data_IF_332866932257
#
_entry.id   IF_332866932257
#
_cell.length_a   1.000
_cell.length_b   1.000
_cell.length_c   1.000
_cell.angle_alpha   90.00
_cell.angle_beta   90.00
_cell.angle_gamma   90.00
#
_symmetry.space_group_name_H-M   'P 1'
#
loop_
_entity.id
_entity.type
_entity.pdbx_description
1 polymer ?
#
# COMPACT_ATOMS: atom_id res chain seq x y z
N UNK A 1 -18.86 -13.60 42.54
CA UNK A 1 -18.14 -13.33 40.85
C UNK A 1 -19.09 -12.41 40.28
N UNK A 2 -18.66 -11.22 39.65
CA UNK A 2 -19.42 -10.53 38.32
C UNK A 2 -19.43 -11.32 37.17
N UNK A 3 -20.82 -11.76 36.84
CA UNK A 3 -20.82 -12.59 35.09
C UNK A 3 -21.00 -11.34 34.17
N UNK A 4 -20.37 -11.73 33.18
CA UNK A 4 -19.74 -10.84 32.11
C UNK A 4 -21.18 -10.42 31.49
N UNK A 5 -21.93 -11.08 31.54
CA UNK A 5 -23.42 -11.01 31.34
C UNK A 5 -23.59 -9.78 32.32
N UNK A 6 -23.64 -9.39 33.64
CA UNK A 6 -23.70 -8.74 34.14
C UNK A 6 -23.19 -6.88 34.41
N UNK A 7 -22.55 -7.02 33.15
CA UNK A 7 -21.86 -6.24 33.16
C UNK A 7 -22.74 -4.43 32.39
N UNK A 8 -22.44 -3.35 32.71
CA UNK A 8 -23.23 -2.60 32.17
C UNK A 8 -22.08 -2.79 30.93
N UNK A 9 -22.98 -2.09 29.77
CA UNK A 9 -22.80 -2.13 28.10
C UNK A 9 -21.52 -1.24 27.75
N UNK A 10 -21.22 -0.10 28.91
CA UNK A 10 -20.27 0.65 28.26
C UNK A 10 -19.04 -0.10 28.92
N UNK A 11 -19.24 -0.88 29.95
CA UNK A 11 -18.05 -2.03 30.47
C UNK A 11 -17.45 -2.66 29.40
N UNK A 12 -18.69 -3.24 28.94
CA UNK A 12 -18.52 -4.86 27.41
C UNK A 12 -17.66 -3.85 26.49
N UNK A 13 -18.25 -3.10 25.84
CA UNK A 13 -17.43 -1.62 25.09
C UNK A 13 -15.90 -1.87 25.63
N UNK A 14 -15.83 -1.14 26.65
CA UNK A 14 -14.34 -0.81 27.06
C UNK A 14 -13.48 -2.12 26.85
N UNK A 15 -13.60 -3.57 27.21
CA UNK A 15 -13.34 -5.09 27.29
C UNK A 15 -13.18 -5.68 25.79
N UNK A 16 -14.24 -5.21 24.72
CA UNK A 16 -14.10 -5.05 23.52
C UNK A 16 -13.35 -4.34 22.72
N UNK A 17 -12.48 -3.18 23.11
CA UNK A 17 -11.80 -2.28 22.71
C UNK A 17 -10.70 -2.42 22.91
N UNK A 18 -10.35 -3.28 24.04
CA UNK A 18 -9.05 -4.03 24.72
C UNK A 18 -8.85 -5.32 24.51
N UNK A 19 -9.88 -6.03 23.58
CA UNK A 19 -9.44 -7.41 23.02
C UNK A 19 -9.07 -6.80 21.71
N UNK A 20 -10.07 -5.77 21.03
CA UNK A 20 -9.33 -5.55 19.65
C UNK A 20 -8.62 -4.52 19.45
N UNK A 21 -7.60 -3.55 20.50
CA UNK A 21 -6.30 -2.99 20.50
C UNK A 21 -5.47 -3.97 20.10
N UNK A 22 -4.76 -3.42 19.12
CA UNK A 22 -4.02 -3.95 18.26
C UNK A 22 -2.58 -3.88 19.50
N UNK A 23 -1.94 -5.10 20.00
CA UNK A 23 -1.03 -5.11 20.39
C UNK A 23 0.22 -4.70 19.12
N UNK A 24 -0.26 -3.39 19.38
CA UNK A 24 0.99 -2.63 18.27
C UNK A 24 1.57 -3.18 17.30
N UNK A 25 1.12 -3.16 16.01
CA UNK A 25 1.85 -3.58 14.92
C UNK A 25 3.16 -2.62 14.96
N UNK A 26 4.44 -3.08 15.70
CA UNK A 26 5.30 -2.26 15.65
C UNK A 26 5.85 -2.10 14.00
N UNK A 27 6.02 -1.07 13.71
CA UNK A 27 5.94 -0.29 12.38
C UNK A 27 6.47 -1.27 12.00
N UNK A 28 5.46 -1.77 10.68
CA UNK A 28 6.40 -2.57 10.15
C UNK A 28 6.94 -1.87 9.04
N UNK A 29 7.99 -2.44 7.78
CA UNK A 29 8.92 -1.66 7.03
C UNK A 29 7.86 -1.57 6.15
N UNK A 30 7.64 -0.69 5.28
CA UNK A 30 6.70 -0.29 4.20
C UNK A 30 6.91 -1.27 3.05
N UNK A 31 7.80 -1.88 2.80
CA UNK A 31 8.29 -2.93 1.77
C UNK A 31 8.08 -4.40 2.03
N UNK A 32 7.66 -4.43 3.75
CA UNK A 32 7.07 -5.67 4.02
C UNK A 32 5.36 -5.75 3.86
N UNK A 33 4.70 -4.64 2.96
CA UNK A 33 3.44 -4.35 3.72
C UNK A 33 2.58 -5.34 2.31
N UNK A 34 3.02 -5.80 1.19
CA UNK A 34 2.69 -6.68 0.74
C UNK A 34 2.39 -7.98 0.75
N UNK A 35 3.22 -8.27 1.41
CA UNK A 35 3.39 -9.69 2.28
C UNK A 35 2.47 -9.91 2.94
N UNK A 36 2.54 -8.80 4.15
CA UNK A 36 1.42 -8.59 4.69
C UNK A 36 0.09 -8.87 4.68
N UNK A 37 0.02 -8.22 3.65
CA UNK A 37 -1.66 -8.23 2.93
C UNK A 37 -2.20 -9.60 2.51
N UNK A 38 -1.01 -9.80 1.70
CA UNK A 38 -1.02 -11.50 1.30
C UNK A 38 -1.32 -12.67 2.28
N UNK A 39 -0.28 -12.50 3.54
CA UNK A 39 -0.67 -13.27 4.57
C UNK A 39 -2.08 -12.98 5.55
N UNK A 40 -2.77 -12.14 5.45
CA UNK A 40 -3.92 -12.12 5.88
C UNK A 40 -4.98 -12.74 5.05
N UNK A 41 -4.97 -12.89 4.00
CA UNK A 41 -5.88 -13.62 3.07
C UNK A 41 -5.59 -14.92 3.15
N UNK A 42 -4.51 -15.58 3.51
CA UNK A 42 -4.21 -16.83 3.05
C UNK A 42 -4.13 -17.47 4.40
N UNK A 43 -3.95 -16.80 5.67
CA UNK A 43 -3.17 -17.16 7.09
C UNK A 43 -4.77 -17.90 8.01
N UNK A 44 -4.86 -18.33 8.76
CA UNK A 44 -5.74 -18.28 9.61
C UNK A 44 -6.09 -17.14 10.45
N UNK A 45 -7.03 -16.28 10.79
CA UNK A 45 -7.30 -15.35 11.39
C UNK A 45 -6.89 -14.88 12.60
N UNK A 46 -6.60 -13.71 12.70
CA UNK A 46 -5.76 -13.59 14.06
C UNK A 46 -7.12 -14.09 15.55
N UNK A 47 -6.27 -14.45 16.48
CA UNK A 47 -6.95 -14.68 17.75
C UNK A 47 -7.81 -13.93 18.01
N UNK A 48 -7.68 -12.60 18.24
CA UNK A 48 -8.98 -11.12 18.42
C UNK A 48 -9.91 -11.59 17.53
N UNK A 49 -9.74 -11.69 16.38
CA UNK A 49 -10.97 -11.94 15.57
C UNK A 49 -12.05 -12.93 16.07
N UNK A 50 -10.96 -14.52 16.21
CA UNK A 50 -11.73 -15.16 16.40
C UNK A 50 -12.50 -15.72 18.17
N UNK A 51 -11.91 -14.26 18.95
CA UNK A 51 -12.46 -14.32 20.64
C UNK A 51 -13.76 -13.19 20.26
N UNK A 52 -13.86 -12.26 19.30
CA UNK A 52 -14.69 -10.99 19.12
C UNK A 52 -15.76 -11.64 18.53
N UNK A 53 -15.73 -12.90 17.74
CA UNK A 53 -16.59 -13.82 16.81
C UNK A 53 -17.29 -14.74 17.84
N UNK A 54 -16.26 -15.20 18.82
CA UNK A 54 -16.99 -16.30 19.99
C UNK A 54 -17.78 -15.16 21.13
N UNK A 55 -17.65 -13.65 21.29
CA UNK A 55 -18.36 -12.89 22.28
C UNK A 55 -19.34 -12.63 21.70
N UNK A 56 -19.62 -12.18 20.43
CA UNK A 56 -20.23 -12.09 19.48
C UNK A 56 -21.45 -13.23 19.50
N UNK A 57 -21.22 -14.34 19.83
CA UNK A 57 -22.26 -14.95 19.32
C UNK A 57 -22.85 -16.02 21.03
N UNK A 58 -22.31 -15.10 22.03
CA UNK A 58 -22.57 -15.49 23.27
C UNK A 58 -24.14 -15.39 23.79
N UNK A 59 -24.71 -14.29 23.46
CA UNK A 59 -25.95 -13.80 23.68
C UNK A 59 -26.78 -12.98 22.17
N UNK A 60 -27.67 -13.00 22.86
CA UNK A 60 -28.64 -11.67 22.10
C UNK A 60 -28.61 -10.34 22.48
N UNK A 61 -27.96 -10.14 23.35
CA UNK A 61 -27.27 -8.68 23.66
C UNK A 61 -25.86 -8.63 23.50
N UNK A 62 -24.73 -9.84 23.37
CA UNK A 62 -23.51 -9.38 22.91
C UNK A 62 -23.90 -9.18 21.24
N UNK A 63 -24.64 -10.02 20.63
CA UNK A 63 -24.59 -9.52 19.41
C UNK A 63 -25.52 -8.26 18.83
N UNK A 64 -26.43 -7.71 19.68
CA UNK A 64 -26.66 -6.04 19.39
C UNK A 64 -25.31 -5.68 19.65
N UNK A 65 -24.82 -5.52 20.58
CA UNK A 65 -23.48 -4.33 21.34
C UNK A 65 -22.63 -4.31 19.81
N UNK A 66 -22.10 -5.96 19.55
CA UNK A 66 -20.80 -6.33 18.79
C UNK A 66 -20.87 -6.22 17.10
N UNK A 67 -22.15 -6.10 17.02
CA UNK A 67 -22.40 -6.29 15.21
C UNK A 67 -22.06 -5.09 14.48
N UNK A 68 -22.21 -4.31 15.21
CA UNK A 68 -21.13 -3.01 14.36
C UNK A 68 -19.46 -3.31 14.46
N UNK A 69 -19.15 -3.25 15.70
CA UNK A 69 -17.32 -4.01 15.66
C UNK A 69 -16.94 -5.00 14.79
N UNK A 70 -18.02 -6.09 14.91
CA UNK A 70 -17.51 -7.15 13.84
C UNK A 70 -17.81 -7.09 12.40
N UNK A 71 -18.64 -6.00 11.84
CA UNK A 71 -18.52 -5.79 10.63
C UNK A 71 -17.32 -4.90 10.25
N UNK A 72 -16.86 -4.58 11.53
CA UNK A 72 -16.32 -2.89 10.79
C UNK A 72 -15.16 -3.03 9.87
N UNK A 73 -14.19 -3.87 10.33
CA UNK A 73 -13.37 -4.77 9.13
C UNK A 73 -13.32 -6.08 9.05
N UNK A 74 -13.51 -5.81 7.58
CA UNK A 74 -13.73 -6.88 6.64
C UNK A 74 -12.43 -7.49 5.73
N UNK A 75 -11.87 -8.61 6.20
CA UNK A 75 -10.86 -9.55 5.67
C UNK A 75 -11.42 -10.69 4.86
N UNK A 76 -12.12 -10.75 3.37
CA UNK A 76 -11.97 -12.27 3.02
C UNK A 76 -11.27 -12.53 2.67
N UNK A 77 -11.30 -13.95 2.93
CA UNK A 77 -9.87 -15.10 3.18
C UNK A 77 -10.27 -15.88 1.73
N UNK A 78 -9.01 -16.24 0.98
CA UNK A 78 -9.04 -16.81 -0.09
C UNK A 78 -9.89 -17.91 0.29
N UNK A 79 -10.34 -18.50 -0.76
CA UNK A 79 -11.12 -20.11 -0.23
C UNK A 79 -11.40 -20.78 -1.82
N UNK A 80 -11.23 -22.13 -1.61
CA UNK A 80 -11.72 -22.83 -2.77
C UNK A 80 -12.76 -22.42 -4.11
N UNK A 81 -12.97 -22.47 -4.91
CA UNK A 81 -13.96 -22.35 -5.71
C UNK A 81 -15.75 -22.58 -5.21
N UNK A 82 -15.36 -23.44 -4.69
CA UNK A 82 -17.00 -23.88 -4.20
C UNK A 82 -16.91 -23.47 -2.66
N UNK A 83 -18.03 -22.56 -2.17
CA UNK A 83 -18.37 -21.87 -0.79
C UNK A 83 -17.06 -20.82 -1.15
N UNK A 84 -17.23 -20.04 -1.75
CA UNK A 84 -15.75 -19.11 -1.68
C UNK A 84 -16.23 -18.18 -0.24
N UNK A 85 -15.59 -17.45 0.70
CA UNK A 85 -15.98 -16.41 1.54
C UNK A 85 -16.60 -15.36 0.72
N UNK A 86 -16.30 -14.66 -0.28
CA UNK A 86 -16.76 -13.56 -0.59
C UNK A 86 -17.97 -13.69 -1.13
N UNK A 87 -18.78 -15.19 -1.77
CA UNK A 87 -19.93 -15.16 -1.96
C UNK A 87 -20.46 -15.73 -0.95
N UNK A 88 -19.98 -15.69 0.28
CA UNK A 88 -20.97 -15.81 1.60
C UNK A 88 -21.51 -14.62 2.31
N UNK A 89 -20.27 -13.65 1.90
CA UNK A 89 -20.36 -12.10 2.18
C UNK A 89 -21.23 -11.52 1.57
N UNK A 90 -21.45 -12.05 0.04
CA UNK A 90 -22.01 -11.14 -0.76
C UNK A 90 -23.71 -11.67 -0.40
N UNK A 91 -23.87 -12.89 -0.23
CA UNK A 91 -25.12 -13.66 0.17
C UNK A 91 -25.79 -12.77 1.87
N UNK A 92 -24.78 -12.91 2.70
CA UNK A 92 -25.07 -11.93 4.07
C UNK A 92 -25.00 -10.62 3.76
N UNK A 93 -24.71 -9.83 2.81
CA UNK A 93 -25.03 -8.14 2.50
C UNK A 93 -26.46 -8.15 1.76
N UNK A 94 -26.79 -9.26 1.33
CA UNK A 94 -27.83 -9.31 0.91
C UNK A 94 -28.86 -9.42 1.25
N UNK A 95 -29.21 -10.52 2.10
CA UNK A 95 -29.99 -11.11 3.22
C UNK A 95 -30.21 -10.02 4.27
N UNK A 96 -28.71 -8.53 4.33
CA UNK A 96 -28.99 -7.93 5.61
C UNK A 96 -28.22 -6.56 5.39
N UNK A 97 -29.26 -5.91 4.39
CA UNK A 97 -28.28 -4.82 3.64
C UNK A 97 -27.87 -3.61 4.62
N UNK A 98 -28.57 -3.58 5.58
CA UNK A 98 -28.27 -2.91 6.65
C UNK A 98 -26.46 -2.86 7.27
N UNK A 99 -26.05 -4.05 6.84
CA UNK A 99 -24.62 -4.17 7.47
C UNK A 99 -23.21 -3.77 6.71
N UNK A 100 -23.80 -2.99 5.83
CA UNK A 100 -23.16 -2.16 4.43
C UNK A 100 -22.55 -0.94 5.23
N UNK A 101 -23.58 -0.53 6.26
CA UNK A 101 -23.44 0.85 7.23
C UNK A 101 -22.25 0.82 8.05
N UNK A 102 -22.10 -0.48 8.50
CA UNK A 102 -20.91 -1.01 9.52
C UNK A 102 -19.35 -0.88 9.06
N UNK A 103 -19.35 -1.32 7.60
CA UNK A 103 -18.14 -1.64 7.02
C UNK A 103 -17.54 -0.01 6.55
N UNK A 104 -16.20 0.09 7.44
CA UNK A 104 -15.53 0.73 7.02
C UNK A 104 -14.17 0.45 6.21
N UNK A 105 -13.40 -0.91 6.43
CA UNK A 105 -12.59 -1.34 6.02
C UNK A 105 -12.54 -2.77 5.43
N UNK A 106 -12.18 -2.64 4.03
CA UNK A 106 -12.12 -4.12 3.33
C UNK A 106 -11.05 -4.84 2.99
N UNK A 107 -10.71 -5.68 3.17
CA UNK A 107 -9.48 -6.63 2.18
C UNK A 107 -10.11 -7.31 1.53
N UNK A 108 -9.99 -7.74 0.28
CA UNK A 108 -10.68 -8.57 -1.00
C UNK A 108 -9.99 -9.27 -1.52
N UNK A 109 -9.74 -10.43 -2.02
CA UNK A 109 -8.88 -10.75 -3.36
C UNK A 109 -9.48 -10.99 -4.70
N UNK A 110 -9.47 -10.26 -5.60
CA UNK A 110 -9.48 -10.56 -6.87
C UNK A 110 -9.20 -11.96 -7.60
N UNK A 111 -9.99 -12.62 -7.71
CA UNK A 111 -10.09 -13.31 -8.32
C UNK A 111 -10.04 -13.87 -9.73
N UNK A 112 -11.11 -13.58 -10.12
CA UNK A 112 -11.70 -13.33 -11.36
C UNK A 112 -12.28 -12.17 -12.01
N UNK A 113 -12.26 -11.54 -11.35
CA UNK A 113 -13.39 -10.28 -11.76
C UNK A 113 -13.38 -9.43 -10.93
N UNK A 114 -13.67 -7.89 -11.75
CA UNK A 114 -13.71 -6.75 -11.19
C UNK A 114 -15.40 -6.87 -10.14
N UNK A 115 -16.07 -7.46 -10.56
CA UNK A 115 -17.18 -7.82 -9.82
C UNK A 115 -16.99 -8.51 -8.09
N UNK A 116 -15.71 -8.84 -7.91
CA UNK A 116 -15.41 -9.37 -6.86
C UNK A 116 -15.29 -8.67 -6.03
N UNK A 117 -14.91 -7.23 -6.30
CA UNK A 117 -14.34 -5.90 -5.23
C UNK A 117 -15.47 -4.58 -5.64
N UNK A 118 -15.91 -4.39 -6.39
CA UNK A 118 -16.58 -3.31 -7.19
C UNK A 118 -17.77 -2.76 -6.21
N UNK A 119 -18.34 -3.74 -5.76
CA UNK A 119 -19.71 -3.18 -4.39
C UNK A 119 -19.01 -2.29 -3.25
N UNK A 120 -17.69 -2.95 -2.84
CA UNK A 120 -16.92 -2.49 -1.57
C UNK A 120 -16.89 -0.66 -2.06
N UNK A 121 -16.66 -0.24 -2.92
CA UNK A 121 -16.40 1.39 -2.93
C UNK A 121 -17.36 2.02 -3.30
N UNK A 122 -18.91 1.18 -3.04
CA UNK A 122 -19.94 1.86 -2.83
C UNK A 122 -20.63 1.89 -1.38
N UNK A 123 -20.21 1.08 -0.13
CA UNK A 123 -20.64 1.05 1.21
C UNK A 123 -20.53 2.89 1.47
N UNK A 124 -21.62 3.12 2.22
CA UNK A 124 -20.85 4.74 2.82
C UNK A 124 -20.73 4.94 3.83
N UNK A 125 -19.94 4.32 4.39
CA UNK A 125 -18.56 4.64 5.44
C UNK A 125 -17.57 4.19 4.97
N UNK A 126 -17.65 3.13 3.84
CA UNK A 126 -16.07 3.06 3.47
C UNK A 126 -15.09 3.76 3.43
N UNK A 127 -13.79 3.68 3.95
CA UNK A 127 -12.57 4.47 4.04
C UNK A 127 -11.62 3.57 3.34
N UNK A 128 -11.19 2.59 4.22
CA UNK A 128 -9.97 1.63 3.31
C UNK A 128 -10.56 0.56 2.76
N UNK A 129 -9.93 0.55 1.74
CA UNK A 129 -10.23 -0.44 0.71
C UNK A 129 -8.69 -1.35 0.02
N UNK A 130 -8.64 -2.25 0.55
CA UNK A 130 -7.61 -3.14 -0.31
C UNK A 130 -8.04 -4.49 -0.93
N UNK A 131 -6.92 -4.14 -2.31
CA UNK A 131 -7.85 -5.38 -3.47
C UNK A 131 -6.35 -5.93 -4.10
N UNK A 132 -6.40 -7.09 -3.91
CA UNK A 132 -5.15 -8.41 -3.69
C UNK A 132 -5.56 -8.98 -5.05
N UNK A 133 -4.25 -8.61 -6.52
CA UNK A 133 -4.22 -9.72 -7.61
C UNK A 133 -5.63 -9.01 -8.58
N UNK A 134 -5.63 -7.81 -8.52
CA UNK A 134 -6.34 -7.31 -9.44
C UNK A 134 -5.81 -7.32 -11.00
N UNK A 135 -5.55 -8.21 -11.41
CA UNK A 135 -5.33 -8.50 -12.94
C UNK A 135 -6.17 -8.02 -14.21
N UNK A 136 -5.78 -7.40 -15.20
CA UNK A 136 -6.39 -6.47 -15.86
C UNK A 136 -5.74 -5.74 -17.12
N UNK A 137 -5.75 -6.61 -17.81
CA UNK A 137 -4.94 -6.86 -19.36
C UNK A 137 -6.34 -5.83 -20.29
N UNK A 138 -6.78 -5.71 -20.53
CA UNK A 138 -7.53 -5.11 -21.20
C UNK A 138 -8.67 -4.10 -20.16
N UNK A 139 -9.31 -3.18 -20.70
CA UNK A 139 -10.64 -2.01 -20.64
C UNK A 139 -11.39 -3.17 -19.68
N UNK A 140 -12.26 -2.37 -18.84
CA UNK A 140 -13.20 -2.66 -18.01
C UNK A 140 -14.43 -2.78 -19.09
N UNK A 141 -14.91 -4.30 -19.33
CA UNK A 141 -16.16 -4.45 -20.19
C UNK A 141 -17.38 -3.30 -19.32
N UNK A 142 -18.13 -2.36 -20.64
CA UNK A 142 -18.94 -1.47 -20.32
C UNK A 142 -18.06 -0.17 -19.28
N UNK A 143 -17.48 0.63 -19.48
CA UNK A 143 -16.80 1.94 -19.47
C UNK A 143 -17.93 2.53 -19.36
N UNK A 144 -18.85 2.83 -20.35
CA UNK A 144 -20.27 3.75 -20.38
C UNK A 144 -20.64 3.47 -19.25
N UNK A 145 -21.11 2.28 -18.61
CA UNK A 145 -22.08 2.49 -17.47
C UNK A 145 -20.99 2.41 -16.41
N UNK A 146 -19.70 2.31 -16.30
CA UNK A 146 -18.92 2.80 -15.20
C UNK A 146 -18.52 4.40 -14.62
N UNK A 147 -18.86 5.10 -15.93
CA UNK A 147 -18.73 6.52 -15.58
C UNK A 147 -19.35 6.92 -15.21
N UNK A 148 -20.71 6.76 -14.78
CA UNK A 148 -21.53 7.58 -13.99
C UNK A 148 -21.16 7.18 -12.56
N UNK A 149 -19.74 6.20 -12.41
CA UNK A 149 -19.28 6.11 -10.90
C UNK A 149 -17.85 7.20 -10.75
N UNK A 150 -17.45 7.78 -11.16
CA UNK A 150 -16.43 8.76 -11.20
C UNK A 150 -16.59 9.80 -10.25
N UNK A 151 -15.88 10.11 -9.06
CA UNK A 151 -15.70 10.61 -8.14
C UNK A 151 -16.71 10.61 -7.24
N UNK A 152 -17.30 9.36 -6.81
CA UNK A 152 -18.42 9.35 -5.87
C UNK A 152 -18.34 8.32 -4.45
N UNK A 153 -16.77 7.60 -4.80
CA UNK A 153 -16.88 6.88 -3.53
C UNK A 153 -16.36 7.30 -2.31
N UNK A 154 -16.66 6.81 -1.57
CA UNK A 154 -16.31 7.86 0.02
C UNK A 154 -14.81 7.04 0.32
N UNK A 155 -14.39 6.16 -0.77
CA UNK A 155 -12.71 5.44 -0.43
C UNK A 155 -12.47 6.66 -0.05
N UNK A 156 -11.19 6.71 1.17
CA UNK A 156 -9.88 7.53 1.20
C UNK A 156 -8.21 6.71 0.82
N UNK A 157 -8.75 5.85 1.33
CA UNK A 157 -7.01 4.97 1.24
C UNK A 157 -7.48 3.68 0.60
N UNK A 158 -6.73 3.85 -0.87
CA UNK A 158 -6.99 2.26 -1.43
C UNK A 158 -5.34 1.57 -1.60
N UNK A 159 -5.39 0.15 -1.26
CA UNK A 159 -4.16 -0.33 -1.35
C UNK A 159 -4.38 -1.24 -2.03
N UNK A 160 -3.57 -1.70 -3.44
CA UNK A 160 -3.61 -2.29 -4.77
C UNK A 160 -2.36 -2.81 -4.69
N UNK A 161 -2.70 -4.34 -3.76
CA UNK A 161 -1.95 -5.28 -3.66
C UNK A 161 -1.71 -6.34 -4.80
N UNK A 162 -0.06 -6.57 -5.29
CA UNK A 162 -0.26 -7.35 -6.25
C UNK A 162 -0.76 -7.06 -7.74
N UNK A 163 -0.57 -5.96 -8.05
CA UNK A 163 -2.05 -5.46 -9.13
C UNK A 163 -1.02 -4.91 -10.02
N UNK A 164 -1.66 -6.10 -11.54
CA UNK A 164 -0.89 -6.07 -12.80
C UNK A 164 -1.88 -5.44 -13.72
N UNK A 165 -2.88 -4.82 -13.39
CA UNK A 165 -3.95 -3.56 -13.94
C UNK A 165 -3.26 -2.89 -15.24
N UNK A 166 -3.34 -2.87 -16.56
CA UNK A 166 -3.33 -1.90 -17.50
C UNK A 166 -3.67 -0.60 -17.43
N UNK A 167 -3.06 0.44 -18.04
CA UNK A 167 -3.23 1.87 -17.76
C UNK A 167 -4.82 2.23 -17.93
N UNK A 168 -5.82 1.59 -18.85
CA UNK A 168 -7.20 2.26 -18.77
C UNK A 168 -8.04 1.49 -17.53
N UNK A 169 -8.07 -0.12 -17.34
CA UNK A 169 -8.44 -0.69 -16.26
C UNK A 169 -8.29 0.24 -14.91
N UNK A 170 -6.60 0.56 -14.87
CA UNK A 170 -6.36 1.46 -13.80
C UNK A 170 -7.05 2.79 -13.45
N UNK A 171 -7.01 3.36 -14.72
CA UNK A 171 -7.40 4.87 -14.52
C UNK A 171 -8.80 4.62 -14.02
N UNK A 172 -9.43 3.91 -14.40
CA UNK A 172 -11.20 3.22 -14.53
C UNK A 172 -11.12 3.31 -12.66
N UNK A 173 -10.62 2.16 -11.85
CA UNK A 173 -10.98 2.47 -10.79
C UNK A 173 -10.24 3.02 -9.85
N UNK A 174 -9.23 4.00 -10.24
CA UNK A 174 -8.61 5.25 -9.64
C UNK A 174 -8.97 6.55 -9.49
N UNK A 175 -10.20 6.54 -10.85
CA UNK A 175 -11.38 7.47 -10.28
C UNK A 175 -12.69 7.49 -9.63
N UNK A 176 -12.80 6.66 -9.13
CA UNK A 176 -14.10 5.89 -8.16
C UNK A 176 -13.78 6.98 -7.27
N UNK A 177 -13.10 6.93 -6.51
CA UNK A 177 -12.96 7.80 -5.02
C UNK A 177 -13.38 9.04 -5.87
N UNK A 178 -13.66 9.85 -4.65
CA UNK A 178 -14.16 11.45 -4.60
C UNK A 178 -12.76 12.34 -4.53
N UNK A 179 -12.05 11.96 -3.15
CA UNK A 179 -10.79 12.42 -3.23
C UNK A 179 -10.03 10.88 -2.21
N UNK A 180 -9.00 10.94 -2.65
CA UNK A 180 -8.42 9.48 -2.53
C UNK A 180 -7.11 10.35 -1.61
N UNK A 181 -6.83 9.96 -0.76
CA UNK A 181 -5.84 10.41 0.13
C UNK A 181 -4.62 9.67 0.25
N UNK A 182 -4.71 8.73 -0.13
CA UNK A 182 -3.93 7.19 0.46
C UNK A 182 -3.61 6.07 -0.54
N UNK A 183 -2.52 6.10 -1.18
CA UNK A 183 -2.49 4.78 -2.05
C UNK A 183 -1.30 4.17 -1.47
N UNK A 184 -1.38 2.75 -1.66
CA UNK A 184 -0.44 1.57 -1.85
C UNK A 184 -0.67 0.74 -3.36
N UNK A 185 0.19 0.93 -3.93
CA UNK A 185 0.19 0.57 -5.46
C UNK A 185 1.68 -0.64 -4.98
N UNK A 186 1.07 -1.56 -4.75
CA UNK A 186 2.19 -3.12 -5.10
C UNK A 186 1.73 -3.72 -6.38
N UNK A 187 2.91 -3.31 -7.54
CA UNK A 187 2.91 -3.61 -8.65
C UNK A 187 3.84 -4.99 -9.04
N UNK A 188 2.72 -5.96 -9.66
CA UNK A 188 3.36 -7.15 -10.49
C UNK A 188 2.76 -7.10 -11.45
N UNK A 189 3.87 -7.32 -12.61
CA UNK A 189 4.16 -7.77 -13.88
C UNK A 189 4.16 -9.30 -14.38
N UNK A 190 4.87 -9.82 -13.45
CA UNK A 190 5.27 -11.38 -13.14
C UNK A 190 4.24 -12.01 -14.59
N UNK A 191 3.06 -12.00 -14.65
CA UNK A 191 2.00 -12.31 -15.77
C UNK A 191 2.39 -11.66 -17.24
N UNK A 192 2.79 -10.93 -17.41
CA UNK A 192 2.85 -10.50 -18.66
C UNK A 192 4.31 -10.93 -19.43
N UNK A 193 5.43 -11.57 -18.85
CA UNK A 193 6.26 -12.38 -19.60
C UNK A 193 6.18 -13.38 -20.21
N UNK A 194 5.89 -13.19 -21.55
CA UNK A 194 5.93 -14.23 -22.36
C UNK A 194 4.80 -14.30 -22.55
N UNK A 195 3.87 -13.22 -22.92
CA UNK A 195 2.69 -13.24 -23.10
C UNK A 195 2.94 -12.33 -24.89
N UNK A 196 3.51 -11.43 -24.81
CA UNK A 196 3.42 -11.09 -26.05
C UNK A 196 4.42 -11.07 -26.86
N UNK A 197 4.19 -12.28 -27.60
CA UNK A 197 5.14 -13.38 -29.10
C UNK A 197 5.64 -12.00 -29.96
N UNK A 198 6.74 -11.42 -29.65
CA UNK A 198 7.24 -10.23 -30.38
C UNK A 198 6.81 -8.74 -30.58
N UNK A 199 5.65 -8.21 -29.81
CA UNK A 199 5.23 -7.15 -29.57
C UNK A 199 5.92 -6.49 -28.41
N UNK A 200 6.57 -5.23 -28.30
CA UNK A 200 6.82 -4.35 -26.93
C UNK A 200 5.36 -4.38 -26.20
N UNK A 201 5.30 -5.24 -25.25
CA UNK A 201 4.22 -4.75 -24.43
C UNK A 201 3.39 -3.79 -23.98
N UNK A 202 2.48 -3.70 -24.09
CA UNK A 202 1.80 -2.20 -23.89
C UNK A 202 1.70 -2.22 -22.14
N UNK A 203 3.09 -2.65 -21.82
CA UNK A 203 3.64 -2.43 -20.09
C UNK A 203 2.91 -1.60 -19.21
N UNK A 204 2.96 -1.76 -17.38
CA UNK A 204 3.00 -0.54 -16.98
C UNK A 204 4.38 -0.21 -16.95
N UNK A 205 4.19 1.73 -16.92
CA UNK A 205 5.35 2.56 -16.63
C UNK A 205 5.09 3.40 -15.81
N UNK A 206 6.28 3.76 -15.09
CA UNK A 206 5.51 4.86 -14.21
C UNK A 206 4.58 6.16 -15.13
N UNK A 207 5.14 6.64 -16.41
CA UNK A 207 4.17 7.84 -16.62
C UNK A 207 2.98 6.97 -16.99
N UNK A 208 2.74 6.02 -17.47
CA UNK A 208 1.22 5.36 -17.49
C UNK A 208 0.71 5.73 -15.81
N UNK A 209 1.54 4.92 -15.33
CA UNK A 209 0.60 4.89 -13.58
C UNK A 209 0.27 6.41 -13.74
N UNK A 210 0.98 7.33 -13.48
CA UNK A 210 0.90 9.04 -13.01
C UNK A 210 0.11 9.15 -14.02
N UNK A 211 -0.36 9.15 -15.29
CA UNK A 211 -1.62 9.71 -15.59
C UNK A 211 -2.90 8.89 -15.26
N UNK A 212 -2.97 7.69 -14.58
CA UNK A 212 -3.58 6.74 -14.08
C UNK A 212 -3.96 7.81 -12.83
N UNK A 213 -3.31 8.56 -12.14
CA UNK A 213 -3.60 9.55 -10.76
C UNK A 213 -4.33 11.02 -10.73
N UNK A 214 -4.19 10.85 -12.07
CA UNK A 214 -4.63 12.35 -12.79
C UNK A 214 -5.84 13.09 -11.71
N UNK A 215 -7.33 12.33 -11.58
CA UNK A 215 -8.18 12.98 -10.99
C UNK A 215 -7.72 13.38 -9.57
N UNK A 216 -6.96 12.43 -9.07
CA UNK A 216 -6.68 12.45 -7.61
C UNK A 216 -5.34 12.65 -7.06
N UNK A 217 -4.83 14.28 -7.95
CA UNK A 217 -3.41 14.62 -7.78
C UNK A 217 -3.70 16.21 -6.82
N UNK A 218 -4.93 16.28 -6.69
CA UNK A 218 -5.50 17.69 -5.44
C UNK A 218 -5.40 16.78 -3.89
N UNK A 219 -5.74 15.71 -4.12
CA UNK A 219 -5.99 15.07 -2.93
C UNK A 219 -5.25 14.13 -2.31
N UNK A 220 -4.32 13.26 -2.59
CA UNK A 220 -3.43 12.16 -2.34
C UNK A 220 -2.16 12.88 -1.67
N UNK A 221 -2.10 12.81 -0.77
CA UNK A 221 -1.46 12.73 0.49
C UNK A 221 0.14 11.87 0.90
N UNK A 222 -0.23 10.52 0.80
CA UNK A 222 0.50 9.62 0.49
C UNK A 222 0.39 8.74 -0.50
N UNK A 223 1.64 8.57 -0.53
CA UNK A 223 1.68 7.07 -1.90
C UNK A 223 2.75 6.34 -1.65
N UNK A 224 2.57 4.95 -1.80
CA UNK A 224 3.28 3.99 -1.06
C UNK A 224 3.59 3.17 -2.64
N UNK A 225 4.72 3.16 -3.43
CA UNK A 225 4.94 2.12 -4.10
C UNK A 225 6.38 1.05 -3.84
N UNK A 226 5.43 -0.28 -4.02
CA UNK A 226 6.48 -0.81 -4.10
C UNK A 226 6.13 -2.08 -4.93
N UNK A 227 7.14 -3.19 -5.22
CA UNK A 227 6.88 -4.59 -5.67
C UNK A 227 7.37 -5.63 -5.15
N UNK A 228 6.70 -7.32 -5.33
CA UNK A 228 7.17 -8.64 -5.07
C UNK A 228 8.59 -8.63 -5.24
N UNK A 229 8.98 -9.12 -4.19
CA UNK A 229 10.58 -9.30 -4.48
C UNK A 229 10.52 -10.92 -5.07
N UNK A 230 11.96 -10.78 -6.84
CA UNK A 230 12.41 -11.79 -7.49
C UNK A 230 11.69 -11.54 -8.55
N UNK A 231 10.65 -10.77 -8.70
CA UNK A 231 9.76 -10.57 -9.92
C UNK A 231 10.20 -9.81 -10.54
N UNK A 232 11.46 -9.75 -11.07
CA UNK A 232 11.94 -8.41 -11.63
C UNK A 232 12.35 -8.48 -12.88
N UNK A 233 11.99 -9.23 -13.66
CA UNK A 233 11.69 -9.19 -15.00
C UNK A 233 10.72 -8.39 -15.81
N UNK A 234 10.73 -7.37 -16.32
CA UNK A 234 9.93 -6.28 -17.05
C UNK A 234 10.22 -5.18 -16.41
N UNK A 235 10.02 -4.86 -15.01
CA UNK A 235 10.12 -3.81 -14.41
C UNK A 235 10.77 -2.55 -14.49
N UNK A 236 12.40 -2.98 -14.96
CA UNK A 236 13.50 -2.32 -14.86
C UNK A 236 13.51 -1.07 -15.96
N UNK A 237 13.20 -0.74 -17.06
CA UNK A 237 13.01 -0.26 -17.95
C UNK A 237 12.52 1.10 -18.17
N UNK A 238 11.80 1.80 -17.22
CA UNK A 238 11.11 3.11 -17.12
C UNK A 238 11.72 3.82 -16.68
N UNK A 239 11.22 5.42 -17.48
CA UNK A 239 11.45 6.83 -17.15
C UNK A 239 11.51 7.01 -15.34
N UNK A 240 11.86 7.42 -15.09
CA UNK A 240 11.85 7.88 -13.19
C UNK A 240 9.62 8.27 -12.95
N UNK A 241 9.69 7.98 -11.81
CA UNK A 241 8.36 8.61 -11.39
C UNK A 241 8.26 9.85 -11.44
N UNK A 242 7.02 10.84 -12.41
CA UNK A 242 7.21 11.79 -12.23
C UNK A 242 5.89 12.15 -11.49
N UNK A 243 5.94 13.15 -10.21
CA UNK A 243 5.05 13.68 -9.21
C UNK A 243 5.04 14.65 -8.75
N UNK A 244 5.98 15.45 -9.56
CA UNK A 244 6.14 17.36 -9.59
C UNK A 244 4.66 17.82 -9.32
N UNK A 245 3.24 17.16 -9.69
CA UNK A 245 2.41 18.20 -9.96
C UNK A 245 1.29 17.80 -8.73
N UNK A 246 1.82 16.47 -8.02
CA UNK A 246 0.63 16.25 -7.06
C UNK A 246 1.10 17.23 -5.37
N UNK A 247 0.34 18.39 -5.57
CA UNK A 247 0.56 19.73 -4.68
C UNK A 247 0.54 19.26 -3.26
N UNK A 248 -0.65 17.93 -3.32
CA UNK A 248 -0.95 17.55 -1.64
C UNK A 248 0.12 16.34 -1.11
N UNK A 249 0.68 16.04 -2.05
CA UNK A 249 1.59 14.66 -1.68
C UNK A 249 2.58 15.16 -0.46
N UNK A 250 2.65 14.81 0.93
CA UNK A 250 3.61 15.08 1.44
C UNK A 250 4.51 13.86 2.10
N UNK A 251 3.87 12.78 1.75
CA UNK A 251 4.82 11.27 2.49
C UNK A 251 4.65 10.21 1.34
N UNK A 252 6.09 10.37 0.27
CA UNK A 252 6.57 9.21 0.01
C UNK A 252 7.02 7.99 0.17
N UNK A 253 6.76 6.88 -0.18
CA UNK A 253 7.11 5.32 0.16
C UNK A 253 7.62 4.53 -0.88
N UNK A 254 8.41 4.51 -1.62
CA UNK A 254 8.92 4.01 -3.14
C UNK A 254 10.05 3.24 -2.94
N UNK A 255 10.77 2.43 -3.56
CA UNK A 255 11.39 1.79 -4.22
C UNK A 255 12.71 2.33 -4.94
N UNK A 256 13.69 2.14 -4.88
CA UNK A 256 14.44 2.90 -5.71
C UNK A 256 14.79 3.02 -7.05
N UNK A 257 14.55 1.74 -7.14
CA UNK A 257 14.12 1.43 -8.93
C UNK A 257 13.07 2.81 -9.36
N UNK A 258 11.77 2.78 -8.98
CA UNK A 258 11.10 3.55 -9.15
C UNK A 258 11.61 5.37 -9.21
N UNK A 259 11.92 5.61 -8.18
CA UNK A 259 12.58 6.52 -7.32
C UNK A 259 13.19 6.94 -9.10
N UNK A 260 14.17 6.78 -9.22
CA UNK A 260 15.77 6.76 -9.86
C UNK A 260 15.34 6.40 -11.58
N UNK A 261 14.63 5.21 -11.85
CA UNK A 261 14.45 4.58 -13.04
C UNK A 261 15.91 4.52 -13.71
N UNK A 262 16.01 4.67 -15.19
CA UNK A 262 16.99 4.22 -16.23
C UNK A 262 17.64 6.03 -16.15
N UNK A 263 16.89 7.04 -15.77
CA UNK A 263 17.57 8.39 -15.55
C UNK A 263 18.64 8.42 -14.90
N UNK A 264 19.46 9.80 -14.97
CA UNK A 264 20.55 10.24 -13.94
C UNK A 264 19.89 10.05 -12.89
N UNK A 265 20.39 9.78 -11.24
CA UNK A 265 19.82 9.90 -9.88
C UNK A 265 20.03 11.07 -9.27
N UNK A 266 21.06 11.75 -9.98
CA UNK A 266 21.47 12.82 -9.60
C UNK A 266 19.94 13.70 -10.11
N UNK A 267 19.07 13.95 -10.76
CA UNK A 267 18.19 14.38 -11.12
C UNK A 267 16.70 14.31 -10.27
N UNK A 268 16.68 13.15 -9.85
CA UNK A 268 15.94 12.45 -8.97
C UNK A 268 14.76 13.73 -8.42
N UNK A 269 15.15 15.02 -7.84
CA UNK A 269 14.82 15.79 -7.41
C UNK A 269 13.52 16.10 -8.58
N UNK A 270 13.85 16.04 -9.67
CA UNK A 270 12.90 17.40 -10.39
C UNK A 270 11.80 16.73 -10.59
N UNK A 271 11.43 15.35 -10.64
CA UNK A 271 10.16 14.82 -10.31
C UNK A 271 9.06 14.63 -9.06
N UNK A 272 9.83 15.09 -8.00
CA UNK A 272 9.40 14.86 -6.57
C UNK A 272 8.52 16.38 -6.56
N UNK A 273 7.36 16.42 -5.66
CA UNK A 273 6.51 17.56 -5.54
C UNK A 273 7.76 18.63 -4.29
N UNK A 274 6.69 19.71 -4.34
CA UNK A 274 7.40 20.94 -3.67
C UNK A 274 6.73 20.24 -2.34
N UNK A 275 5.45 19.80 -1.92
CA UNK A 275 4.73 19.21 -0.75
C UNK A 275 5.45 17.99 0.03
N UNK A 276 6.13 17.66 -0.62
CA UNK A 276 6.99 16.88 0.08
C UNK A 276 7.68 16.75 1.37
N UNK A 277 7.13 16.34 2.57
CA UNK A 277 7.74 16.29 3.73
C UNK A 277 8.51 15.11 4.34
N UNK A 278 8.10 13.73 3.89
CA UNK A 278 8.56 12.54 4.35
C UNK A 278 9.07 11.70 3.41
N UNK A 279 10.18 10.86 2.86
CA UNK A 279 10.74 10.34 1.42
C UNK A 279 11.25 9.12 2.86
N UNK A 280 10.55 8.11 2.47
CA UNK A 280 11.25 6.66 2.82
C UNK A 280 11.38 5.86 1.81
N UNK A 281 12.86 5.27 1.28
CA UNK A 281 12.88 4.68 0.21
C UNK A 281 13.68 3.05 0.58
N UNK A 282 13.57 1.99 -0.09
CA UNK A 282 13.87 0.72 -0.29
C UNK A 282 14.86 0.32 -1.35
N UNK A 283 15.67 0.05 -0.94
CA UNK A 283 16.69 -0.50 -1.94
C UNK A 283 16.39 -1.86 -2.13
N UNK A 284 15.65 -2.59 -3.12
CA UNK A 284 15.55 -3.59 -3.39
C UNK A 284 16.23 -4.75 -4.33
N UNK A 285 17.03 -3.90 -5.34
CA UNK A 285 17.94 -4.55 -6.16
C UNK A 285 19.30 -3.93 -6.19
N UNK A 286 20.01 -4.92 -4.83
CA UNK A 286 21.21 -4.42 -4.72
C UNK A 286 22.20 -4.92 -5.01
N UNK A 287 21.84 -6.03 -5.86
CA UNK A 287 22.88 -6.16 -7.49
C UNK A 287 23.29 -5.49 -8.13
N UNK A 288 22.49 -4.31 -8.36
CA UNK A 288 22.57 -3.62 -9.76
C UNK A 288 22.91 -2.19 -9.27
N UNK A 289 22.19 -1.63 -7.70
CA UNK A 289 22.46 -0.20 -7.41
C UNK A 289 22.46 -0.85 -5.98
N UNK A 290 24.17 -0.56 -4.84
CA UNK A 290 24.03 -0.52 -3.96
C UNK A 290 23.86 1.46 -3.45
N UNK A 291 23.59 1.29 -1.89
CA UNK A 291 23.17 2.42 -1.75
C UNK A 291 24.45 3.68 -1.61
N UNK A 292 25.83 2.73 -1.22
CA UNK A 292 27.13 3.95 -1.17
C UNK A 292 27.45 4.49 -2.87
N UNK A 293 27.11 3.64 -3.54
CA UNK A 293 27.45 3.89 -5.19
C UNK A 293 26.81 5.14 -5.65
N UNK A 294 25.65 5.28 -4.84
CA UNK A 294 24.33 5.71 -5.42
C UNK A 294 24.23 7.54 -5.47
N UNK A 295 24.31 8.64 -6.01
CA UNK A 295 24.31 9.65 -5.76
C UNK A 295 23.09 10.78 -5.54
N UNK A 296 21.75 10.20 -5.78
CA UNK A 296 20.34 10.43 -5.83
C UNK A 296 20.95 11.75 -4.33
N UNK A 297 21.00 11.51 -2.96
CA UNK A 297 21.08 11.90 -2.33
C UNK A 297 21.65 13.59 -2.39
N UNK A 298 22.72 13.22 -3.08
CA UNK A 298 23.81 14.78 -3.10
C UNK A 298 22.75 15.38 -4.14
N UNK A 299 22.46 15.33 -5.36
CA UNK A 299 21.18 15.59 -6.26
C UNK A 299 19.80 16.36 -5.15
N UNK A 300 19.22 15.58 -4.61
CA UNK A 300 18.98 16.50 -3.53
C UNK A 300 18.87 17.20 -2.77
N UNK A 301 20.18 17.23 -2.32
CA UNK A 301 20.49 18.44 -1.11
C UNK A 301 21.25 19.83 -1.53
N UNK A 302 21.39 19.30 -3.19
CA UNK A 302 21.81 20.63 -4.00
C UNK A 302 20.52 21.66 -3.88
N UNK A 303 19.25 20.98 -4.15
CA UNK A 303 18.42 21.14 -4.83
C UNK A 303 17.12 21.11 -3.66
N UNK A 304 17.64 21.29 -2.73
CA UNK A 304 16.79 21.01 -1.35
C UNK A 304 16.07 22.29 -1.14
N UNK A 305 16.68 23.36 -0.86
CA UNK A 305 15.86 24.92 -0.34
C UNK A 305 15.04 25.41 -1.50
N UNK A 306 14.93 25.11 -2.97
CA UNK A 306 14.42 25.75 -4.06
C UNK A 306 13.08 24.81 -4.33
N UNK A 307 13.50 23.31 -4.29
CA UNK A 307 12.71 22.47 -5.16
C UNK A 307 11.76 21.74 -3.75
N UNK A 308 12.57 21.60 -3.01
CA UNK A 308 11.77 20.26 -1.82
C UNK A 308 12.17 21.41 -0.34
N UNK A 309 11.49 22.41 -0.10
CA UNK A 309 11.65 23.24 1.06
C UNK A 309 11.33 22.55 2.06
N UNK A 310 10.25 22.27 2.10
CA UNK A 310 9.60 20.96 2.81
C UNK A 310 9.98 19.90 3.78
N UNK A 311 11.09 18.63 2.48
CA UNK A 311 11.31 17.85 3.01
C UNK A 311 12.26 17.62 4.36
N UNK A 312 11.82 17.31 5.38
CA UNK A 312 12.38 17.25 6.66
C UNK A 312 12.62 15.57 6.94
N UNK A 313 12.54 14.87 6.30
CA UNK A 313 13.12 13.69 6.74
C UNK A 313 13.30 12.77 5.80
N UNK A 314 14.32 12.25 5.38
CA UNK A 314 14.91 11.01 4.91
C UNK A 314 15.09 9.37 5.28
N UNK A 315 14.67 8.62 5.33
CA UNK A 315 14.56 7.03 5.59
C UNK A 315 15.19 6.12 4.20
N UNK A 316 15.78 5.34 4.49
CA UNK A 316 16.43 4.55 3.56
C UNK A 316 17.01 2.92 4.56
N UNK A 317 16.24 2.32 3.34
CA UNK A 317 16.43 0.46 4.26
C UNK A 317 17.26 0.15 2.58
N UNK A 318 18.09 -1.17 3.42
CA UNK A 318 19.08 -1.68 2.37
C UNK A 318 18.82 -3.51 2.28
N UNK A 319 18.52 -4.33 1.71
CA UNK A 319 19.09 -5.82 2.59
C UNK A 319 20.66 -5.82 2.37
N UNK A 320 21.02 -5.05 1.51
CA UNK A 320 22.76 -4.47 1.64
C UNK A 320 23.59 -5.59 2.96
N UNK A 321 24.41 -6.80 2.77
CA UNK A 321 25.41 -7.76 3.56
C UNK A 321 26.80 -7.12 3.22
N UNK A 322 27.31 -6.90 4.31
CA UNK A 322 29.25 -6.96 3.72
C UNK A 322 29.50 -7.85 4.32
N UNK A 323 31.28 -8.15 4.10
CA UNK A 323 31.63 -9.62 4.29
C UNK A 323 32.31 -9.30 5.10
N UNK A 324 32.89 -10.12 5.73
CA UNK A 324 33.48 -10.07 7.35
C UNK A 324 34.49 -11.13 7.17
N UNK A 325 35.93 -10.29 6.99
CA UNK A 325 37.09 -11.07 6.69
C UNK A 325 37.45 -11.86 7.50
N UNK A 326 37.38 -11.28 8.99
CA UNK A 326 37.85 -12.60 10.46
C UNK A 326 36.70 -13.61 10.70
N UNK A 327 35.67 -13.19 10.26
CA UNK A 327 34.79 -14.76 10.42
C UNK A 327 34.11 -15.27 9.30
N UNK A 328 34.49 -14.78 7.82
CA UNK A 328 34.43 -15.74 7.06
C UNK A 328 32.72 -15.58 6.59
N UNK A 329 32.33 -14.88 6.91
CA UNK A 329 30.85 -14.61 6.98
C UNK A 329 30.10 -13.14 6.77
N UNK A 330 28.94 -13.33 5.54
CA UNK A 330 28.14 -12.09 5.30
C UNK A 330 27.75 -11.57 6.42
N UNK A 331 27.43 -10.43 6.74
CA UNK A 331 26.75 -10.13 8.55
C UNK A 331 25.68 -8.27 7.67
N UNK A 332 24.64 -8.41 7.96
CA UNK A 332 23.84 -6.71 7.77
C UNK A 332 25.37 -5.77 8.14
N UNK A 333 25.34 -5.03 7.39
CA UNK A 333 25.57 -3.56 6.87
C UNK A 333 25.75 -2.76 8.52
N UNK A 334 24.11 -3.09 8.47
CA UNK A 334 23.60 -2.62 10.00
C UNK A 334 23.39 -0.74 9.87
N UNK A 335 23.38 0.25 11.06
CA UNK A 335 23.41 1.58 10.83
C UNK A 335 24.24 2.08 10.10
N UNK A 336 24.20 2.66 9.00
CA UNK A 336 24.71 3.89 8.38
C UNK A 336 25.15 5.23 8.54
N UNK A 337 26.26 5.81 9.12
CA UNK A 337 26.62 7.04 9.47
C UNK A 337 27.17 7.70 7.82
N UNK A 338 26.36 9.26 8.29
CA UNK A 338 26.99 9.74 6.99
C UNK A 338 28.50 10.42 7.29
N UNK A 339 28.92 10.68 6.11
CA UNK A 339 30.69 10.97 6.31
C UNK A 339 30.71 12.27 6.90
N UNK A 340 31.79 13.26 7.26
CA UNK A 340 31.19 14.50 7.61
C UNK A 340 31.01 15.45 7.17
N UNK A 341 31.30 15.43 5.69
CA UNK A 341 31.08 16.54 4.31
C UNK A 341 29.43 16.38 4.40
N UNK A 342 28.96 15.27 4.37
CA UNK A 342 27.04 14.63 4.15
C UNK A 342 26.39 15.28 5.43
N UNK A 343 27.03 14.87 6.69
CA UNK A 343 26.12 14.73 7.92
C UNK A 343 26.57 16.50 8.03
N UNK A 344 27.25 17.50 7.29
CA UNK A 344 27.40 19.29 7.60
C UNK A 344 26.41 19.47 6.47
N UNK A 345 26.16 18.82 5.71
CA UNK A 345 25.18 19.70 4.79
C UNK A 345 23.95 18.87 4.93
N UNK A 346 23.50 17.88 5.44
CA UNK A 346 22.45 17.51 6.19
C UNK A 346 21.72 18.69 7.07
N UNK A 347 22.53 18.77 8.11
CA UNK A 347 22.40 19.94 8.91
C UNK A 347 22.08 20.95 8.49
N UNK A 348 22.81 21.66 7.79
CA UNK A 348 22.35 23.18 7.07
C UNK A 348 21.26 23.10 6.43
N UNK A 349 20.93 21.94 5.43
CA UNK A 349 19.32 21.67 5.33
C UNK A 349 18.40 21.40 5.87
N UNK A 350 18.45 21.26 7.06
CA UNK A 350 17.80 21.40 8.16
C UNK A 350 17.17 19.19 7.87
N UNK A 351 17.75 18.95 7.41
CA UNK A 351 17.63 17.21 7.35
C UNK A 351 17.70 16.33 8.02
N UNK A 352 16.55 15.46 8.20
CA UNK A 352 17.04 14.54 8.83
C UNK A 352 16.98 12.78 8.53
N UNK A 353 18.13 12.34 8.32
CA UNK A 353 18.48 11.26 7.54
C UNK A 353 18.93 9.85 8.55
N UNK A 354 17.99 8.98 8.27
CA UNK A 354 17.96 7.78 8.65
C UNK A 354 18.45 6.16 7.86
N UNK A 355 19.70 5.50 7.67
CA UNK A 355 19.73 4.58 6.86
C UNK A 355 20.09 3.58 7.80
N UNK A 356 19.21 2.05 7.39
CA UNK A 356 19.27 0.84 7.51
C UNK A 356 19.59 -0.24 7.05
N UNK A 357 20.91 -0.61 6.50
CA UNK A 357 21.85 -1.80 5.54
C UNK A 357 21.64 -3.25 6.45
N UNK A 358 21.42 -4.30 5.78
CA UNK A 358 21.06 -5.09 6.12
C UNK A 358 19.96 -5.82 6.52
N UNK A 359 18.87 -5.80 6.78
CA UNK A 359 17.77 -5.80 6.83
C UNK A 359 16.24 -7.15 6.66
#
# INVERSE_FOLDING_TARGET
MVQLLDLPDELILVIVNYVQAEKGQGNLPFYKWGDLYERAIKQDQPQQNKDLRSLYLVSSRFYRLLKRNYYENICVREGPFHNHPLDRLKRTLRDEPNLQKFINSAIVPCTTSLYDFFCFYWFPNMQTLSILRFMAMDPLEDESGLRQFIGKSPVTALNLIRCGAHEEALATILSWPAALEVLHYDVEQGEWDGIYDDEPGKGWTCAAFVRTLQPQMGSLKELTLTRPWLVHEGLFNGPRICLRDFTALTTLRIYHVFLCGEDDPLEAWRSLPRSLEDLEIFYDDWDLTTFEEDTFLLGLLVHKEENLPHLRRISIASPEIIWDAEKEEYKPAGRWSPPPPLAHALEIAGLALDVQLGI
#
